data_IF_687492515769
#
_entry.id   IF_687492515769
#
_cell.length_a   1.000
_cell.length_b   1.000
_cell.length_c   1.000
_cell.angle_alpha   90.00
_cell.angle_beta   90.00
_cell.angle_gamma   90.00
#
_symmetry.space_group_name_H-M   'P 1'
#
loop_
_entity.id
_entity.type
_entity.pdbx_description
1 polymer ?
#
# COMPACT_ATOMS: atom_id res chain seq x y z
N UNK A 1 -15.60 60.95 -47.51
CA UNK A 1 -14.88 62.69 -46.55
C UNK A 1 -15.56 62.11 -45.26
N UNK A 2 -13.83 61.99 -44.46
CA UNK A 2 -14.30 62.27 -43.17
C UNK A 2 -14.86 61.39 -41.77
N UNK A 3 -13.88 60.04 -41.80
CA UNK A 3 -13.58 60.17 -39.87
C UNK A 3 -14.53 59.92 -39.12
N UNK A 4 -14.52 59.38 -38.13
CA UNK A 4 -13.14 59.02 -36.97
C UNK A 4 -13.67 57.73 -35.63
N UNK A 5 -13.14 56.66 -35.00
CA UNK A 5 -13.19 56.89 -33.98
C UNK A 5 -12.95 55.16 -33.32
N UNK A 6 -12.18 54.74 -33.10
CA UNK A 6 -11.96 53.32 -32.45
C UNK A 6 -12.45 53.13 -31.11
N UNK A 7 -12.01 51.86 -30.52
CA UNK A 7 -11.71 51.63 -29.27
C UNK A 7 -12.20 49.80 -29.14
N UNK A 8 -11.07 49.62 -28.68
CA UNK A 8 -10.69 48.00 -28.14
C UNK A 8 -11.07 47.88 -26.85
N UNK A 9 -11.94 46.84 -26.60
CA UNK A 9 -12.32 46.54 -25.19
C UNK A 9 -12.21 45.22 -24.61
N UNK A 10 -11.10 44.35 -24.06
CA UNK A 10 -10.93 43.14 -23.44
C UNK A 10 -12.02 43.06 -22.37
N UNK A 11 -12.74 41.54 -22.64
CA UNK A 11 -14.26 41.06 -21.35
C UNK A 11 -13.87 39.85 -21.52
N UNK A 12 -13.41 39.68 -20.18
CA UNK A 12 -12.88 38.94 -19.05
C UNK A 12 -14.51 37.95 -18.34
N UNK A 13 -14.21 36.39 -19.02
CA UNK A 13 -15.78 35.71 -18.74
C UNK A 13 -15.82 35.62 -17.71
N UNK A 14 -16.73 35.89 -16.83
CA UNK A 14 -16.67 35.52 -15.39
C UNK A 14 -18.07 34.65 -15.32
N UNK A 15 -17.74 33.54 -14.92
CA UNK A 15 -18.89 32.30 -14.67
C UNK A 15 -19.55 31.98 -13.72
N UNK A 16 -20.63 32.74 -13.39
CA UNK A 16 -21.79 33.06 -12.39
C UNK A 16 -22.85 31.56 -13.04
N UNK A 17 -22.60 30.90 -11.77
CA UNK A 17 -23.48 30.16 -11.45
C UNK A 17 -25.59 30.06 -12.36
N UNK A 18 -25.71 29.00 -12.71
CA UNK A 18 -26.99 28.07 -12.96
C UNK A 18 -27.23 27.12 -11.99
N UNK A 19 -28.02 27.03 -10.85
CA UNK A 19 -28.15 25.87 -10.07
C UNK A 19 -29.91 25.06 -10.55
N UNK A 20 -29.86 23.95 -11.18
CA UNK A 20 -30.13 22.60 -10.33
C UNK A 20 -30.65 21.47 -11.30
N UNK A 21 -30.68 20.29 -10.57
CA UNK A 21 -30.63 19.11 -10.69
C UNK A 21 -29.24 18.69 -11.00
N UNK A 22 -28.00 18.48 -10.07
CA UNK A 22 -27.52 17.16 -10.16
C UNK A 22 -27.98 16.29 -8.75
N UNK A 23 -27.94 15.27 -9.08
CA UNK A 23 -28.06 13.95 -7.98
C UNK A 23 -26.50 14.24 -7.74
N UNK A 24 -26.09 15.30 -6.85
CA UNK A 24 -24.70 15.03 -5.76
C UNK A 24 -25.11 13.94 -5.75
N UNK A 25 -24.69 12.38 -5.64
CA UNK A 25 -24.46 11.24 -4.43
C UNK A 25 -23.18 12.15 -3.30
N UNK A 26 -23.96 11.90 -2.35
CA UNK A 26 -23.37 12.86 -1.00
C UNK A 26 -22.75 11.67 -0.59
N UNK A 27 -21.14 11.36 -1.24
CA UNK A 27 -20.42 10.55 -0.26
C UNK A 27 -20.07 10.82 0.86
N UNK A 28 -20.84 10.55 1.96
CA UNK A 28 -21.04 10.65 3.30
C UNK A 28 -19.20 10.47 3.82
N UNK A 29 -18.84 11.50 3.34
CA UNK A 29 -17.42 11.73 4.64
C UNK A 29 -17.86 12.03 5.73
N UNK A 30 -17.87 11.09 7.13
CA UNK A 30 -18.19 11.08 8.33
C UNK A 30 -17.98 12.83 8.66
N UNK A 31 -18.79 12.89 9.34
CA UNK A 31 -19.10 15.12 9.22
C UNK A 31 -18.34 14.55 10.59
N UNK A 32 -17.00 15.66 10.12
CA UNK A 32 -15.45 15.68 11.00
C UNK A 32 -15.94 17.20 11.62
N UNK A 33 -16.83 18.04 11.60
CA UNK A 33 -17.01 19.02 12.02
C UNK A 33 -17.73 19.29 13.50
N UNK A 34 -18.48 18.43 13.90
CA UNK A 34 -19.23 18.39 15.32
C UNK A 34 -18.41 18.32 16.88
N UNK A 35 -18.79 19.25 17.70
CA UNK A 35 -18.17 19.86 19.22
C UNK A 35 -18.04 18.55 20.09
N UNK A 36 -18.71 17.54 19.74
CA UNK A 36 -18.83 16.30 20.42
C UNK A 36 -18.46 15.30 19.64
N UNK A 37 -17.49 14.91 19.50
CA UNK A 37 -16.95 13.66 18.72
C UNK A 37 -16.08 13.03 19.40
N UNK A 38 -16.35 11.49 19.76
CA UNK A 38 -15.68 10.48 20.16
C UNK A 38 -14.41 10.34 19.80
N UNK A 39 -13.66 9.76 20.67
CA UNK A 39 -12.21 10.25 20.15
C UNK A 39 -11.62 9.00 19.29
N UNK A 40 -12.70 8.04 18.88
CA UNK A 40 -11.99 6.71 17.90
C UNK A 40 -12.33 7.40 15.81
N UNK A 41 -13.75 8.19 15.95
CA UNK A 41 -13.74 9.44 15.05
C UNK A 41 -13.34 10.15 14.69
N UNK A 42 -12.80 11.14 15.70
CA UNK A 42 -11.76 12.22 15.85
C UNK A 42 -9.95 11.90 15.39
N UNK A 43 -9.96 10.43 16.19
CA UNK A 43 -8.39 9.88 14.72
C UNK A 43 -8.72 9.44 13.88
N UNK A 44 -9.82 8.71 13.28
CA UNK A 44 -10.44 8.22 11.85
C UNK A 44 -10.62 9.61 10.74
N UNK A 45 -10.88 10.61 11.61
CA UNK A 45 -11.28 12.09 10.71
C UNK A 45 -9.67 12.47 10.16
N UNK A 46 -8.66 12.58 11.92
CA UNK A 46 -6.88 12.79 11.04
C UNK A 46 -6.58 12.49 10.01
N UNK A 47 -6.62 10.66 10.24
CA UNK A 47 -6.46 10.15 9.18
C UNK A 47 -6.87 10.14 7.36
N UNK A 48 -8.28 10.41 7.49
CA UNK A 48 -9.28 10.74 6.39
C UNK A 48 -8.74 12.13 5.83
N UNK A 49 -8.25 13.05 6.71
CA UNK A 49 -7.76 14.62 6.12
C UNK A 49 -6.11 14.23 5.27
N UNK A 50 -5.33 13.51 5.65
CA UNK A 50 -4.27 12.83 4.94
C UNK A 50 -4.33 12.77 3.44
N UNK A 51 -5.59 12.04 2.88
CA UNK A 51 -5.93 11.41 2.40
C UNK A 51 -7.00 12.05 1.28
N UNK A 52 -7.39 13.34 1.31
CA UNK A 52 -8.79 14.10 0.93
C UNK A 52 -9.41 13.47 -0.81
N UNK A 53 -10.49 13.59 -0.72
CA UNK A 53 -11.05 12.87 -1.83
C UNK A 53 -10.64 13.64 -3.13
N UNK A 54 -11.21 15.18 -3.07
CA UNK A 54 -10.67 16.09 -3.83
C UNK A 54 -9.78 16.73 -4.38
N UNK A 55 -8.32 15.82 -3.21
CA UNK A 55 -7.42 16.03 -3.71
C UNK A 55 -7.05 14.69 -4.64
N UNK A 56 -7.49 14.16 -5.20
CA UNK A 56 -7.14 12.77 -5.49
C UNK A 56 -7.28 13.05 -7.12
N UNK A 57 -5.81 12.88 -7.71
CA UNK A 57 -5.73 13.30 -9.35
C UNK A 57 -6.02 11.91 -10.28
N UNK A 58 -6.31 10.99 -10.12
CA UNK A 58 -6.88 9.86 -10.26
C UNK A 58 -8.10 9.17 -9.25
N UNK A 59 -9.15 9.02 -10.08
CA UNK A 59 -9.96 8.50 -8.87
C UNK A 59 -10.59 7.32 -9.80
N UNK A 60 -10.55 5.50 -9.54
CA UNK A 60 -11.48 4.44 -10.01
C UNK A 60 -13.04 4.92 -10.50
N UNK A 61 -13.14 4.74 -11.70
CA UNK A 61 -14.65 5.26 -12.18
C UNK A 61 -15.44 3.14 -12.69
N UNK A 62 -14.32 2.45 -12.40
CA UNK A 62 -15.05 1.10 -12.94
C UNK A 62 -14.37 0.01 -11.83
N UNK A 63 -15.06 -1.23 -11.96
CA UNK A 63 -14.34 -2.59 -11.68
C UNK A 63 -13.39 -2.61 -12.90
N UNK A 64 -12.01 -3.43 -12.13
CA UNK A 64 -11.54 -3.28 -13.27
C UNK A 64 -9.91 -3.99 -13.00
N UNK A 65 -9.13 -3.35 -13.90
CA UNK A 65 -7.35 -3.85 -14.27
C UNK A 65 -6.82 -2.46 -13.36
N UNK A 66 -5.78 -2.37 -12.61
CA UNK A 66 -5.40 -1.50 -12.52
C UNK A 66 -4.51 -0.44 -13.64
N UNK A 67 -3.99 -1.07 -14.45
CA UNK A 67 -3.39 -1.34 -15.48
C UNK A 67 -4.26 -0.87 -17.13
N UNK A 68 -5.40 -0.41 -17.05
CA UNK A 68 -6.16 -0.02 -18.10
C UNK A 68 -6.49 1.63 -17.97
N UNK A 69 -6.60 2.15 -18.30
CA UNK A 69 -6.79 3.45 -18.65
C UNK A 69 -8.32 3.60 -18.41
N UNK A 70 -9.08 2.77 -19.00
CA UNK A 70 -10.63 2.78 -18.72
C UNK A 70 -10.88 2.83 -16.93
N UNK A 71 -10.33 2.04 -16.14
CA UNK A 71 -10.21 2.02 -15.00
C UNK A 71 -10.33 3.61 -14.08
N UNK A 72 -9.70 4.69 -15.16
CA UNK A 72 -9.53 5.69 -14.14
C UNK A 72 -10.23 6.87 -14.83
N UNK A 73 -10.26 7.68 -13.86
CA UNK A 73 -11.40 8.77 -14.80
C UNK A 73 -10.55 9.70 -15.72
N UNK A 74 -9.00 10.10 -15.59
CA UNK A 74 -8.62 10.51 -16.80
C UNK A 74 -8.20 10.20 -18.27
N UNK A 75 -8.65 8.70 -17.96
CA UNK A 75 -8.49 7.57 -19.02
C UNK A 75 -6.81 7.01 -19.43
N UNK A 76 -6.27 7.52 -18.30
CA UNK A 76 -4.65 6.73 -18.07
C UNK A 76 -4.27 6.17 -16.76
N UNK A 77 -3.63 5.02 -17.03
CA UNK A 77 -3.28 4.92 -15.68
C UNK A 77 -2.29 5.61 -14.98
N UNK A 78 -2.49 5.15 -13.23
CA UNK A 78 -1.70 6.24 -12.46
C UNK A 78 0.03 6.25 -12.71
N UNK A 79 0.34 7.60 -12.13
CA UNK A 79 1.71 7.25 -12.58
C UNK A 79 2.49 7.91 -11.27
N UNK A 80 3.75 8.02 -11.50
CA UNK A 80 4.26 8.85 -10.41
C UNK A 80 3.95 10.54 -9.62
N UNK A 81 3.38 10.24 -8.32
CA UNK A 81 3.44 12.08 -7.98
C UNK A 81 1.85 11.83 -7.97
N UNK A 82 0.97 10.67 -8.29
CA UNK A 82 -0.01 10.91 -8.35
C UNK A 82 -1.11 10.31 -6.81
N UNK A 83 -2.27 11.37 -6.52
CA UNK A 83 -3.11 10.82 -5.71
C UNK A 83 -4.17 9.92 -5.75
N UNK A 84 -4.12 8.38 -5.62
CA UNK A 84 -4.98 7.49 -6.01
C UNK A 84 -6.33 7.33 -5.24
N UNK A 85 -7.38 7.03 -5.76
CA UNK A 85 -8.96 7.38 -4.84
C UNK A 85 -9.12 6.13 -5.27
N UNK A 86 -9.90 4.62 -4.88
CA UNK A 86 -10.47 3.72 -4.96
C UNK A 86 -12.01 3.54 -3.95
N UNK A 87 -13.00 4.54 -4.67
CA UNK A 87 -14.56 5.09 -4.26
C UNK A 87 -14.98 3.09 -3.68
N UNK A 88 -15.88 3.37 -2.58
CA UNK A 88 -17.06 2.34 -2.06
C UNK A 88 -17.37 2.05 -3.35
N UNK A 89 -17.60 0.59 -3.10
CA UNK A 89 -18.30 -0.72 -4.73
C UNK A 89 -17.33 -0.64 -5.49
N UNK A 90 -16.14 -0.13 -5.66
CA UNK A 90 -15.50 -0.14 -6.95
C UNK A 90 -13.87 -1.17 -6.49
N UNK A 91 -13.94 -2.68 -6.78
CA UNK A 91 -12.91 -3.45 -6.83
C UNK A 91 -11.60 -3.37 -8.02
N UNK A 92 -10.78 -3.08 -7.59
CA UNK A 92 -9.51 -3.04 -8.64
C UNK A 92 -8.18 -3.65 -8.72
N UNK A 93 -8.38 -4.91 -9.43
CA UNK A 93 -6.90 -5.94 -9.48
C UNK A 93 -5.46 -5.33 -9.77
N UNK A 94 -4.72 -5.33 -9.08
CA UNK A 94 -3.55 -5.00 -9.41
C UNK A 94 -2.62 -6.07 -10.10
N UNK A 95 -2.47 -6.43 -11.44
CA UNK A 95 -1.91 -7.24 -12.10
C UNK A 95 -0.67 -7.41 -12.42
N UNK A 96 0.07 -6.58 -11.90
CA UNK A 96 0.87 -5.79 -13.31
C UNK A 96 2.41 -5.20 -12.22
N UNK A 97 3.59 -4.96 -12.65
CA UNK A 97 4.99 -4.09 -11.94
C UNK A 97 4.94 -2.83 -12.25
N UNK A 98 4.87 -2.10 -11.36
CA UNK A 98 4.92 -0.44 -11.70
C UNK A 98 6.73 0.18 -10.85
N UNK A 99 7.02 0.82 -11.24
CA UNK A 99 8.27 1.16 -10.18
C UNK A 99 7.71 3.37 -10.60
N UNK A 100 6.25 3.33 -10.82
CA UNK A 100 6.07 4.90 -11.00
C UNK A 100 5.44 4.83 -8.74
N UNK A 101 6.00 6.10 -8.68
CA UNK A 101 5.74 6.20 -7.18
C UNK A 101 4.61 7.25 -7.18
N UNK A 102 3.17 6.76 -6.50
CA UNK A 102 2.52 7.28 -6.78
C UNK A 102 2.54 8.18 -4.72
N UNK A 103 1.62 9.27 -4.74
CA UNK A 103 2.00 10.00 -3.76
C UNK A 103 1.25 9.16 -2.36
N UNK A 104 -0.11 9.02 -2.89
CA UNK A 104 -0.91 8.15 -1.31
C UNK A 104 -2.00 7.77 -2.44
N UNK A 105 -2.35 6.87 -1.80
CA UNK A 105 -3.51 5.53 -1.98
C UNK A 105 -4.47 5.50 -1.29
N UNK A 106 -6.07 6.13 -1.15
CA UNK A 106 -6.49 5.92 -0.80
C UNK A 106 -7.88 4.85 -1.04
N UNK A 107 -8.15 3.64 0.05
CA UNK A 107 -9.01 2.59 -0.50
C UNK A 107 -9.95 2.33 0.48
N UNK A 108 -11.53 3.05 0.15
CA UNK A 108 -12.61 3.06 0.30
C UNK A 108 -13.47 1.49 -0.31
N UNK A 109 -13.38 0.98 -1.14
CA UNK A 109 -13.72 0.01 -1.37
C UNK A 109 -12.45 -1.24 -1.54
N UNK A 110 -12.42 -1.73 -2.93
CA UNK A 110 -11.62 -2.99 -2.68
C UNK A 110 -10.00 -2.64 -3.32
N UNK A 111 -9.07 -2.89 -3.14
CA UNK A 111 -7.40 -3.51 -3.88
C UNK A 111 -7.11 -4.58 -3.96
N UNK A 112 -6.85 -5.52 -4.91
CA UNK A 112 -6.71 -7.00 -4.59
C UNK A 112 -5.62 -7.15 -6.10
N UNK A 113 -4.51 -7.77 -5.16
CA UNK A 113 -3.45 -7.97 -6.16
C UNK A 113 -3.81 -9.68 -6.80
N UNK A 114 -3.08 -9.72 -7.98
CA UNK A 114 -3.23 -11.23 -8.77
C UNK A 114 -2.26 -11.99 -8.11
N UNK A 115 -2.57 -12.94 -7.98
CA UNK A 115 -1.73 -14.45 -7.18
C UNK A 115 -0.93 -15.03 -8.34
N UNK A 116 -0.97 -14.97 -9.74
CA UNK A 116 -0.14 -15.81 -10.52
C UNK A 116 0.48 -14.31 -11.54
N UNK A 117 1.00 -13.79 -11.77
CA UNK A 117 1.94 -12.98 -11.73
C UNK A 117 2.80 -12.17 -10.99
N UNK A 118 3.66 -11.50 -11.02
CA UNK A 118 4.60 -10.56 -10.25
C UNK A 118 4.34 -8.92 -9.90
N UNK A 119 3.98 -8.96 -9.15
CA UNK A 119 3.18 -7.47 -8.59
C UNK A 119 3.71 -6.71 -7.83
N UNK A 120 3.82 -5.04 -7.95
CA UNK A 120 4.81 -4.31 -7.59
C UNK A 120 4.02 -2.91 -7.40
N UNK A 121 3.66 -2.22 -6.33
CA UNK A 121 3.65 -1.54 -5.99
C UNK A 121 4.17 -0.16 -5.26
N UNK A 122 4.69 0.80 -6.07
CA UNK A 122 5.47 1.73 -5.38
C UNK A 122 4.63 3.19 -4.75
N UNK A 123 4.20 3.02 -3.81
CA UNK A 123 3.42 4.46 -2.80
C UNK A 123 4.31 5.04 -1.80
N UNK A 124 4.09 6.17 -1.71
CA UNK A 124 4.58 6.59 -0.18
C UNK A 124 3.65 6.30 0.73
N UNK A 125 2.25 6.47 0.62
CA UNK A 125 1.37 6.47 1.67
C UNK A 125 0.01 5.68 1.26
N UNK A 126 -0.70 4.49 2.09
CA UNK A 126 -1.85 3.76 2.18
C UNK A 126 -2.75 4.28 3.00
N UNK A 127 -4.11 4.35 2.73
CA UNK A 127 -4.95 4.61 3.82
C UNK A 127 -6.26 3.71 3.31
N UNK A 128 -6.52 2.29 3.82
CA UNK A 128 -7.44 1.50 3.86
C UNK A 128 -8.39 1.73 4.56
N UNK A 129 -9.69 2.49 4.52
CA UNK A 129 -10.67 2.87 5.29
C UNK A 129 -11.32 1.79 5.94
N UNK A 130 -12.11 1.88 6.83
CA UNK A 130 -13.31 1.16 7.80
C UNK A 130 -13.81 0.02 6.53
N UNK A 131 -14.51 0.61 5.95
CA UNK A 131 -15.45 -0.34 4.46
C UNK A 131 -13.87 -0.93 3.69
N UNK A 132 -12.90 -0.16 3.51
CA UNK A 132 -11.74 -0.44 2.82
C UNK A 132 -11.08 -1.75 2.52
N UNK A 133 -10.28 -2.49 1.67
CA UNK A 133 -10.35 -4.20 1.33
C UNK A 133 -8.83 -3.73 0.94
N UNK A 134 -7.66 -4.48 1.62
CA UNK A 134 -6.49 -5.03 0.78
C UNK A 134 -6.05 -5.89 0.74
N UNK A 135 -6.10 -6.67 -0.45
CA UNK A 135 -5.86 -8.67 -0.42
C UNK A 135 -4.38 -8.72 -1.21
N UNK A 136 -3.72 -9.17 -0.72
CA UNK A 136 -2.26 -9.46 -0.97
C UNK A 136 -2.40 -11.20 -1.11
N UNK A 137 -3.09 -11.74 -1.79
CA UNK A 137 -3.67 -13.23 -1.75
C UNK A 137 -3.83 -13.66 -0.79
N UNK A 138 -5.19 -14.44 -0.69
CA UNK A 138 -6.38 -15.37 0.30
C UNK A 138 -5.19 -16.54 1.01
N UNK A 139 -6.85 -16.81 1.78
CA UNK A 139 -6.82 -18.36 2.53
C UNK A 139 -7.05 -19.23 1.23
N UNK A 140 -8.27 -18.69 0.31
CA UNK A 140 -8.46 -19.53 -0.98
C UNK A 140 -7.46 -19.59 -2.04
N UNK A 141 -6.96 -18.23 -2.18
CA UNK A 141 -6.34 -17.92 -3.47
C UNK A 141 -4.66 -17.38 -2.49
N UNK A 142 -4.01 -18.06 -2.15
CA UNK A 142 -2.44 -17.71 -2.16
C UNK A 142 -1.75 -17.29 -3.01
N UNK A 143 -0.67 -16.30 -3.01
CA UNK A 143 0.07 -15.93 -3.99
C UNK A 143 1.04 -16.87 -4.05
N UNK A 144 1.09 -17.55 -5.43
CA UNK A 144 1.72 -18.86 -5.92
C UNK A 144 3.25 -18.44 -5.54
N UNK A 145 4.07 -19.56 -5.22
CA UNK A 145 5.47 -19.39 -4.61
C UNK A 145 6.51 -19.31 -5.93
N UNK A 146 5.98 -19.10 -7.21
CA UNK A 146 6.60 -18.58 -8.37
C UNK A 146 6.77 -16.85 -8.24
N UNK A 147 5.46 -16.46 -7.74
CA UNK A 147 5.30 -14.81 -8.29
C UNK A 147 5.63 -14.33 -6.71
N UNK A 148 5.95 -13.43 -6.94
CA UNK A 148 6.42 -11.66 -5.58
C UNK A 148 5.23 -10.61 -5.97
N UNK A 149 4.66 -10.43 -4.51
CA UNK A 149 3.60 -9.38 -4.60
C UNK A 149 3.94 -8.57 -3.66
N UNK A 150 4.46 -7.41 -4.11
CA UNK A 150 5.27 -6.06 -3.00
C UNK A 150 4.29 -4.95 -3.12
N UNK A 151 4.23 -4.49 -2.01
CA UNK A 151 4.35 -3.07 -1.65
C UNK A 151 5.31 -2.28 -0.84
N UNK A 152 5.90 -1.31 -1.91
CA UNK A 152 7.25 -0.52 -1.32
C UNK A 152 6.56 0.90 -1.18
N UNK A 153 7.09 0.85 0.23
CA UNK A 153 6.71 2.76 0.39
C UNK A 153 8.04 3.42 0.16
N UNK A 154 7.90 4.50 -1.07
CA UNK A 154 8.80 5.25 -1.55
C UNK A 154 9.19 6.23 -0.32
N UNK A 155 10.77 6.46 0.29
CA UNK A 155 11.09 7.87 0.37
C UNK A 155 10.99 8.77 -0.41
N UNK A 156 10.13 10.00 -0.27
CA UNK A 156 9.99 10.96 -1.27
C UNK A 156 10.05 11.76 -0.03
N UNK A 157 11.02 12.01 0.66
CA UNK A 157 12.04 12.73 2.00
C UNK A 157 11.16 13.02 3.20
N UNK A 158 11.45 14.16 3.46
CA UNK A 158 10.98 14.46 5.20
C UNK A 158 9.47 14.78 5.54
N UNK A 159 8.93 14.13 6.27
CA UNK A 159 7.12 14.40 6.31
C UNK A 159 7.35 15.56 6.40
N UNK A 160 5.96 16.43 5.47
CA UNK A 160 5.54 17.41 5.30
C UNK A 160 4.69 17.60 6.78
N UNK A 161 4.96 18.62 7.50
CA UNK A 161 4.30 18.70 8.74
C UNK A 161 2.90 19.32 8.08
N UNK A 162 3.21 20.36 7.56
CA UNK A 162 1.89 20.95 7.33
C UNK A 162 0.59 20.42 6.39
N UNK A 163 1.04 19.54 5.49
CA UNK A 163 -0.18 18.55 5.21
C UNK A 163 -0.66 17.14 6.09
N UNK A 164 0.77 17.05 6.82
CA UNK A 164 0.88 16.24 7.41
C UNK A 164 1.06 16.10 9.45
N UNK A 165 0.40 17.24 9.96
CA UNK A 165 0.68 17.59 11.16
C UNK A 165 1.08 16.37 12.46
N UNK A 166 0.18 15.50 11.95
CA UNK A 166 -0.13 14.48 13.03
C UNK A 166 1.40 13.56 12.42
N UNK A 167 2.19 13.72 11.60
CA UNK A 167 3.34 12.60 10.69
C UNK A 167 2.74 11.43 11.09
N UNK A 168 1.56 11.02 10.31
CA UNK A 168 1.34 9.64 9.86
C UNK A 168 1.43 9.23 8.96
N UNK A 169 2.03 10.22 7.77
CA UNK A 169 2.28 9.38 6.25
C UNK A 169 3.65 8.37 6.44
N UNK A 170 3.95 7.89 5.07
CA UNK A 170 5.12 7.55 4.75
C UNK A 170 5.20 5.99 5.16
N UNK A 171 3.49 5.26 4.76
CA UNK A 171 3.26 4.01 5.28
C UNK A 171 2.13 3.87 5.15
N UNK A 172 1.42 2.52 5.91
CA UNK A 172 0.67 1.98 5.28
C UNK A 172 -0.74 2.36 6.94
N UNK A 173 -1.93 2.63 6.81
CA UNK A 173 -2.95 2.96 7.95
C UNK A 173 -4.12 2.32 7.49
N UNK A 174 -4.08 1.33 8.41
CA UNK A 174 -5.32 0.41 8.11
C UNK A 174 -6.32 0.51 9.07
N UNK A 175 -7.49 0.85 8.42
CA UNK A 175 -9.09 1.12 9.56
C UNK A 175 -9.63 -0.26 8.93
N UNK A 176 -9.99 -0.45 7.63
CA UNK A 176 -10.27 -1.44 7.05
C UNK A 176 -9.68 -3.18 7.38
N UNK A 177 -10.36 -4.00 6.32
CA UNK A 177 -9.69 -5.25 6.03
C UNK A 177 -8.14 -5.44 5.25
N UNK A 178 -7.54 -6.11 5.98
CA UNK A 178 -5.99 -6.72 5.18
C UNK A 178 -6.40 -8.26 5.43
N UNK A 179 -6.10 -8.35 4.06
CA UNK A 179 -5.72 -10.65 3.88
C UNK A 179 -4.20 -10.58 3.21
N UNK A 180 -3.40 -11.17 3.72
CA UNK A 180 -2.16 -11.90 3.03
C UNK A 180 -1.61 -12.88 3.14
N UNK A 181 -1.59 -13.65 2.25
CA UNK A 181 -1.03 -15.36 2.07
C UNK A 181 -0.62 -15.44 0.75
N UNK A 182 0.83 -15.60 1.39
CA UNK A 182 1.61 -15.89 0.07
C UNK A 182 1.62 -17.95 0.08
N UNK A 183 2.08 -17.94 -0.69
CA UNK A 183 2.44 -20.04 -0.68
C UNK A 183 2.94 -20.17 0.57
N UNK A 184 2.11 -21.46 1.10
CA UNK A 184 2.46 -22.78 2.33
C UNK A 184 4.24 -22.88 2.43
N UNK A 185 4.44 -22.46 3.46
CA UNK A 185 6.12 -23.09 3.68
C UNK A 185 5.49 -23.77 4.71
N UNK A 186 6.37 -24.72 5.06
CA UNK A 186 6.91 -24.90 7.20
C UNK A 186 7.57 -24.16 7.38
N UNK A 187 7.08 -23.45 8.51
CA UNK A 187 7.35 -22.49 9.55
C UNK A 187 8.81 -22.80 10.04
N UNK A 188 9.61 -23.68 10.57
CA UNK A 188 10.64 -24.46 10.80
C UNK A 188 10.15 -25.88 10.66
N UNK A 189 11.90 -26.25 10.92
CA UNK A 189 12.11 -27.23 11.11
C UNK A 189 13.55 -27.70 12.16
N UNK A 190 13.70 -28.55 12.95
CA UNK A 190 14.01 -28.84 13.63
C UNK A 190 15.78 -29.50 13.29
N UNK A 191 17.07 -28.72 13.51
CA UNK A 191 18.18 -29.76 12.91
C UNK A 191 18.30 -31.26 13.62
N UNK A 192 18.73 -31.89 12.66
CA UNK A 192 18.86 -33.12 12.98
C UNK A 192 20.08 -33.91 14.02
N UNK A 193 21.10 -32.85 13.33
CA UNK A 193 22.19 -32.73 14.38
C UNK A 193 22.84 -31.43 13.86
N UNK A 194 24.04 -30.98 15.40
CA UNK A 194 24.51 -29.52 15.41
C UNK A 194 25.05 -29.86 13.45
N UNK A 195 25.69 -28.52 13.69
CA UNK A 195 26.09 -28.10 12.14
C UNK A 195 27.73 -27.46 12.45
N UNK A 196 28.43 -27.54 11.90
CA UNK A 196 30.07 -27.17 11.87
C UNK A 196 30.14 -25.48 11.10
N UNK A 197 30.66 -24.66 11.89
CA UNK A 197 30.87 -23.18 11.16
C UNK A 197 31.80 -23.71 9.70
N UNK A 198 31.09 -23.13 8.46
CA UNK A 198 31.35 -23.18 7.35
C UNK A 198 30.82 -24.22 6.49
N UNK A 199 29.98 -25.29 7.06
CA UNK A 199 29.31 -26.26 6.36
C UNK A 199 28.44 -25.89 5.76
N UNK A 200 28.35 -26.09 4.05
CA UNK A 200 26.82 -26.09 2.86
C UNK A 200 25.86 -26.73 3.42
N UNK A 201 25.54 -27.68 4.02
CA UNK A 201 24.66 -28.66 3.99
C UNK A 201 23.74 -28.05 5.29
N UNK A 202 22.49 -28.65 5.63
CA UNK A 202 22.06 -28.81 6.84
C UNK A 202 21.14 -29.96 7.08
N UNK A 203 21.57 -30.71 7.78
CA UNK A 203 20.64 -32.01 7.98
C UNK A 203 19.25 -31.70 8.84
N UNK A 204 17.87 -31.96 8.45
CA UNK A 204 16.99 -31.35 8.86
C UNK A 204 16.22 -32.51 9.41
N UNK A 205 15.33 -32.41 10.68
CA UNK A 205 14.38 -33.66 11.81
C UNK A 205 14.00 -34.33 10.74
N UNK A 206 13.24 -33.46 9.78
CA UNK A 206 11.96 -33.86 8.55
C UNK A 206 12.36 -33.40 7.55
N UNK A 207 11.39 -33.63 6.18
CA UNK A 207 11.57 -32.99 5.50
C UNK A 207 10.85 -31.61 5.12
N UNK A 208 10.84 -30.28 4.90
CA UNK A 208 9.83 -29.39 5.69
C UNK A 208 9.00 -29.09 3.43
N UNK A 209 7.69 -29.02 3.77
CA UNK A 209 7.09 -28.61 3.19
C UNK A 209 7.42 -27.47 2.07
N UNK A 210 7.11 -26.70 1.05
CA UNK A 210 7.31 -25.53 0.43
C UNK A 210 8.62 -24.99 0.30
N UNK A 211 9.79 -25.41 1.01
CA UNK A 211 11.07 -24.71 0.93
C UNK A 211 11.84 -24.90 -0.47
N UNK A 212 12.69 -24.04 -0.95
CA UNK A 212 12.83 -23.82 -2.58
C UNK A 212 14.01 -23.02 -2.35
N UNK A 213 14.67 -23.84 -3.38
CA UNK A 213 15.96 -23.26 -4.04
C UNK A 213 15.85 -21.36 -3.92
N UNK A 214 16.49 -20.70 -3.29
CA UNK A 214 16.60 -19.27 -3.18
C UNK A 214 15.68 -18.58 -1.91
N UNK A 215 15.04 -19.47 -1.19
CA UNK A 215 14.35 -19.46 0.08
C UNK A 215 15.55 -18.96 1.04
N UNK A 216 15.46 -18.00 1.92
CA UNK A 216 16.06 -18.02 3.02
C UNK A 216 15.66 -18.30 4.35
N UNK A 217 16.60 -18.41 5.22
CA UNK A 217 16.76 -19.41 6.12
C UNK A 217 17.11 -18.76 7.67
N UNK A 218 16.32 -18.29 8.38
CA UNK A 218 16.74 -17.78 9.75
C UNK A 218 17.42 -18.85 10.25
N UNK A 219 18.48 -19.26 10.81
CA UNK A 219 18.88 -20.09 12.07
C UNK A 219 19.05 -19.31 12.83
N UNK A 220 18.38 -19.91 14.05
CA UNK A 220 18.59 -19.17 15.55
C UNK A 220 19.28 -19.70 16.23
N UNK A 221 20.41 -19.07 16.78
CA UNK A 221 21.18 -19.41 18.08
C UNK A 221 21.08 -20.01 19.10
N UNK A 222 21.53 -21.24 19.35
CA UNK A 222 21.38 -21.80 20.37
C UNK A 222 22.56 -21.74 21.01
N UNK A 223 22.74 -20.85 22.09
CA UNK A 223 24.10 -21.33 23.07
C UNK A 223 23.67 -22.22 24.55
N UNK A 224 24.38 -23.15 24.57
CA UNK A 224 24.45 -23.89 25.06
C UNK A 224 25.52 -24.29 26.39
N UNK A 225 26.31 -23.26 26.22
CA UNK A 225 28.08 -23.27 26.88
C UNK A 225 27.77 -22.19 28.75
N UNK A 226 27.75 -23.11 29.53
CA UNK A 226 27.65 -22.41 30.95
C UNK A 226 29.01 -21.68 30.78
N UNK A 227 29.87 -21.62 29.95
CA UNK A 227 31.86 -20.67 30.28
C UNK A 227 31.17 -19.73 29.09
N UNK A 228 30.88 -18.76 29.17
CA UNK A 228 31.18 -17.44 28.38
C UNK A 228 30.86 -16.36 28.96
N UNK A 229 31.76 -15.11 29.24
CA UNK A 229 31.68 -14.32 29.79
C UNK A 229 30.42 -13.52 29.47
N UNK A 230 29.80 -12.54 31.15
CA UNK A 230 28.65 -11.93 31.19
C UNK A 230 28.80 -10.50 30.59
N UNK A 231 29.80 -10.47 29.69
CA UNK A 231 30.61 -9.03 29.57
C UNK A 231 30.35 -8.78 28.21
N UNK A 232 29.33 -9.40 26.89
CA UNK A 232 28.72 -8.95 25.52
C UNK A 232 27.25 -9.43 25.25
N UNK A 233 26.30 -8.77 25.63
CA UNK A 233 24.95 -8.97 25.51
C UNK A 233 24.59 -9.25 23.56
N UNK A 234 25.53 -8.73 23.06
CA UNK A 234 25.38 -8.16 21.52
C UNK A 234 26.05 -9.67 20.97
N UNK A 235 26.05 -10.68 21.42
CA UNK A 235 26.68 -11.96 19.84
C UNK A 235 25.27 -12.67 19.98
N UNK A 236 24.19 -12.65 20.09
CA UNK A 236 23.26 -13.71 19.23
C UNK A 236 23.44 -13.80 17.85
N UNK A 237 24.47 -14.59 17.44
CA UNK A 237 24.72 -15.24 15.77
C UNK A 237 23.28 -15.41 15.42
N UNK A 238 22.19 -14.88 14.99
CA UNK A 238 21.44 -15.84 13.44
C UNK A 238 21.64 -15.92 12.35
N UNK A 239 21.57 -16.66 11.62
CA UNK A 239 22.73 -17.08 10.67
C UNK A 239 21.28 -17.12 9.47
N UNK A 240 21.61 -15.93 8.49
CA UNK A 240 20.58 -16.03 7.45
C UNK A 240 21.03 -16.96 6.30
N UNK A 241 20.39 -17.89 5.92
CA UNK A 241 21.19 -18.67 4.90
C UNK A 241 20.16 -18.31 3.50
N UNK A 242 20.78 -18.84 2.20
CA UNK A 242 20.16 -18.82 1.13
C UNK A 242 20.28 -20.76 0.51
N UNK A 243 18.86 -21.40 0.70
CA UNK A 243 19.00 -22.42 -0.12
C UNK A 243 19.31 -22.50 -1.41
N UNK A 244 20.97 -22.78 -2.01
CA UNK A 244 21.64 -22.97 -2.93
C UNK A 244 21.47 -24.40 -3.53
#
# INVERSE_FOLDING_TARGET
MLKSNSIFLNTLILCLLFSTSLHSQMVMDMDCTGDEMDPMTREHCKVMALVPICCATQTAIANGNWFLGSTWSSGNVPVAGENVYIPDDITITYNGSSNEAINWLRINGELKFSTNINTKLVVETIVVDTEGKLRMGTSANPVQSSYTCEVVFSDQGPINTIWDPYKLSKGIIMQGEYESRGAFKTPYVEMNSGTSAGSNKLTLASIPEGWNVGDKLVIAGITTGTTGAIDNENKQHDEVLIIT
#
